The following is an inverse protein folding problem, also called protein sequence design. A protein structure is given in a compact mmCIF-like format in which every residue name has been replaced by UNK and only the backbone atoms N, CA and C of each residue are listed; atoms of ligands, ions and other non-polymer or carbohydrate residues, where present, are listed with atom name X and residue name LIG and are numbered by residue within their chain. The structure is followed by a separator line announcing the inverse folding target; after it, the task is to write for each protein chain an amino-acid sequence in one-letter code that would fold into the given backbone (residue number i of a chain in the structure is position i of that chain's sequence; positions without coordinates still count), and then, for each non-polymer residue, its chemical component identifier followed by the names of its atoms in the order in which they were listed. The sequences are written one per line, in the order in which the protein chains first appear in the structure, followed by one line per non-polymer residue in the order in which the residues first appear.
data_IF_450926154304
#
_entry.id   IF_450926154304
#
_cell.length_a   1.000
_cell.length_b   1.000
_cell.length_c   1.000
_cell.angle_alpha   90.00
_cell.angle_beta   90.00
_cell.angle_gamma   90.00
#
_symmetry.space_group_name_H-M   'P 1'
#
loop_
_entity.id
_entity.type
_entity.pdbx_description
1 polymer ?
#
# COMPACT_ATOMS: atom_id res chain seq x y z
N UNK A 1 2.36 -5.58 19.15
CA UNK A 1 3.00 -6.63 18.49
C UNK A 1 2.34 -6.39 16.96
N UNK A 2 3.12 -6.76 16.23
CA UNK A 2 2.22 -6.72 15.33
C UNK A 2 1.79 -8.38 13.81
N UNK A 3 1.01 -8.54 14.06
CA UNK A 3 0.78 -9.93 13.65
C UNK A 3 0.17 -9.43 11.87
N UNK A 4 1.03 -10.29 11.63
CA UNK A 4 1.09 -10.29 9.99
C UNK A 4 0.80 -8.98 9.17
N UNK A 5 2.03 -8.35 10.14
CA UNK A 5 2.52 -7.05 9.39
C UNK A 5 0.98 -5.58 8.98
N UNK A 6 0.39 -5.92 9.66
CA UNK A 6 -0.54 -4.80 9.65
C UNK A 6 0.16 -4.13 11.59
N UNK A 7 0.15 -2.83 10.35
CA UNK A 7 0.80 -1.98 11.41
C UNK A 7 0.07 -0.50 12.30
N UNK A 8 0.62 0.54 12.59
CA UNK A 8 -0.35 1.45 13.49
C UNK A 8 -1.46 1.61 12.07
N UNK A 9 -2.90 1.91 12.46
CA UNK A 9 -3.84 1.91 11.19
C UNK A 9 -3.74 4.07 11.02
N UNK A 10 -4.20 4.31 10.20
CA UNK A 10 -4.21 5.86 9.91
C UNK A 10 -5.31 6.26 11.15
N UNK A 11 -4.81 7.64 12.07
CA UNK A 11 -5.17 8.08 12.85
C UNK A 11 -5.37 9.94 12.58
N UNK A 12 -6.11 10.03 12.98
CA UNK A 12 -6.81 11.74 13.04
C UNK A 12 -7.25 11.92 14.48
N UNK A 13 -7.00 13.54 14.74
CA UNK A 13 -7.55 14.44 15.95
C UNK A 13 -8.63 14.99 15.22
N UNK A 14 -9.98 14.95 15.76
CA UNK A 14 -11.23 15.45 15.79
C UNK A 14 -11.20 16.27 16.46
N UNK A 15 -11.17 17.74 16.28
CA UNK A 15 -11.63 18.96 17.43
C UNK A 15 -12.75 19.10 17.04
N UNK A 16 -13.84 20.21 18.06
CA UNK A 16 -14.94 20.55 18.27
C UNK A 16 -15.28 22.25 18.81
N UNK A 17 -14.91 22.74 17.83
CA UNK A 17 -15.60 24.23 18.32
C UNK A 17 -17.21 24.71 19.45
N UNK A 18 -16.73 26.01 19.81
CA UNK A 18 -17.77 26.24 20.91
C UNK A 18 -19.74 26.20 20.35
N UNK A 19 -19.34 26.20 18.50
CA UNK A 19 -20.62 26.26 17.60
C UNK A 19 -21.18 24.33 17.43
N UNK A 20 -19.95 23.57 18.02
CA UNK A 20 -20.33 22.24 17.57
C UNK A 20 -19.94 21.61 15.67
N UNK A 21 -19.14 22.53 15.49
CA UNK A 21 -18.38 22.44 14.22
C UNK A 21 -17.17 21.66 14.43
N UNK A 22 -16.63 20.88 13.33
CA UNK A 22 -15.39 20.11 13.54
C UNK A 22 -14.61 20.14 12.73
N UNK A 23 -12.82 20.60 13.14
CA UNK A 23 -12.07 19.90 12.43
C UNK A 23 -11.02 18.54 12.40
N UNK A 24 -10.70 18.64 11.24
CA UNK A 24 -9.57 17.18 11.59
C UNK A 24 -8.28 17.84 11.63
N UNK A 25 -7.50 17.63 12.70
CA UNK A 25 -5.88 17.69 13.24
C UNK A 25 -5.09 16.29 13.13
N UNK A 26 -3.59 16.76 12.47
CA UNK A 26 -2.75 15.95 13.35
C UNK A 26 -3.05 14.58 12.32
N UNK A 27 -3.63 14.38 11.37
CA UNK A 27 -3.84 12.97 10.60
C UNK A 27 -2.39 12.60 10.46
N UNK A 28 -2.35 11.08 11.06
CA UNK A 28 -1.15 9.91 11.17
C UNK A 28 -1.79 8.92 9.98
N UNK A 29 -0.92 8.80 8.49
CA UNK A 29 -1.17 7.78 7.91
C UNK A 29 -0.54 6.86 7.68
N UNK A 30 -1.40 4.93 8.08
CA UNK A 30 -0.58 4.10 7.74
C UNK A 30 0.40 3.86 6.95
N UNK A 31 1.06 3.29 7.53
CA UNK A 31 2.95 2.81 6.43
C UNK A 31 2.00 2.51 5.42
N UNK A 32 2.80 2.20 4.36
CA UNK A 32 2.50 1.24 2.82
C UNK A 32 3.72 0.27 3.35
N UNK A 33 3.37 -0.56 2.35
CA UNK A 33 3.85 -1.85 2.22
C UNK A 33 5.35 -1.89 2.13
N UNK A 34 5.98 -0.89 1.85
CA UNK A 34 7.34 -0.66 1.75
C UNK A 34 8.20 -0.28 2.65
N UNK A 35 7.40 0.38 3.27
CA UNK A 35 8.03 1.07 4.24
C UNK A 35 8.16 0.09 5.62
N UNK A 36 6.79 -0.84 5.90
CA UNK A 36 6.84 -1.87 6.80
C UNK A 36 8.43 -2.73 6.62
N UNK A 37 8.21 -2.98 5.15
CA UNK A 37 9.55 -3.98 5.22
C UNK A 37 10.86 -3.39 5.07
N UNK A 38 11.16 -2.47 5.11
CA UNK A 38 12.24 -1.65 5.60
C UNK A 38 12.21 -1.22 7.01
N UNK A 39 11.68 -1.33 8.11
CA UNK A 39 10.81 -0.95 9.33
C UNK A 39 11.89 -2.40 9.64
N UNK A 40 11.65 -3.24 8.94
CA UNK A 40 12.15 -5.18 9.09
C UNK A 40 13.68 -5.11 8.82
N UNK A 41 14.01 -4.50 8.44
CA UNK A 41 15.34 -4.30 7.76
C UNK A 41 15.65 -5.14 6.10
N UNK A 42 14.81 -5.15 5.67
CA UNK A 42 14.90 -5.59 4.20
C UNK A 42 14.99 -4.19 3.13
N UNK A 43 16.43 -4.60 2.76
CA UNK A 43 16.62 -3.58 1.62
C UNK A 43 15.72 -3.18 0.52
N UNK A 44 14.79 -2.19 0.62
CA UNK A 44 14.19 -1.40 -0.29
C UNK A 44 14.14 -1.63 -1.96
N UNK A 45 15.69 -1.12 -2.44
CA UNK A 45 16.52 -1.06 -3.31
C UNK A 45 16.83 -2.56 -3.78
N UNK A 46 16.99 -3.51 -2.76
CA UNK A 46 17.19 -4.53 -3.39
C UNK A 46 15.71 -5.62 -3.84
N UNK A 47 14.80 -4.98 -3.14
CA UNK A 47 13.40 -5.88 -3.40
C UNK A 47 13.22 -5.04 -4.80
N UNK A 48 13.40 -3.81 -4.90
CA UNK A 48 12.64 -3.20 -6.38
C UNK A 48 13.27 -3.64 -7.41
N UNK A 49 14.47 -3.75 -7.49
CA UNK A 49 15.30 -4.27 -8.44
C UNK A 49 14.90 -6.07 -8.75
N UNK A 50 14.99 -6.83 -7.54
CA UNK A 50 14.42 -7.84 -7.93
C UNK A 50 13.12 -8.42 -8.68
N UNK A 51 11.98 -7.66 -8.01
CA UNK A 51 10.81 -7.77 -8.26
C UNK A 51 10.55 -7.28 -9.72
N UNK A 52 11.09 -6.13 -10.13
CA UNK A 52 11.54 -5.28 -11.50
C UNK A 52 12.11 -6.30 -12.40
N UNK A 53 13.09 -7.09 -11.95
CA UNK A 53 13.79 -8.22 -13.32
C UNK A 53 13.10 -9.17 -13.47
N UNK A 54 12.55 -9.71 -12.13
CA UNK A 54 11.41 -10.85 -12.57
C UNK A 54 10.39 -10.66 -13.70
N UNK A 55 10.03 -9.48 -13.27
CA UNK A 55 8.90 -9.68 -14.47
C UNK A 55 8.92 -9.11 -15.76
N UNK A 56 10.24 -8.63 -15.70
CA UNK A 56 11.11 -8.47 -17.18
C UNK A 56 11.80 -9.30 -17.49
N UNK A 57 12.01 -10.17 -17.21
CA UNK A 57 12.71 -11.98 -17.36
C UNK A 57 11.65 -12.70 -17.81
N UNK A 58 10.49 -12.47 -17.24
CA UNK A 58 9.50 -13.66 -17.92
C UNK A 58 9.07 -13.60 -19.23
N UNK A 59 8.61 -15.36 -19.96
CA UNK A 59 8.53 -15.36 -21.08
C UNK A 59 7.25 -15.72 -21.47
N UNK A 60 6.38 -15.69 -19.80
CA UNK A 60 4.67 -16.06 -20.06
C UNK A 60 4.07 -14.79 -20.68
N UNK A 61 4.61 -13.90 -20.71
CA UNK A 61 4.03 -12.37 -20.55
C UNK A 61 4.12 -11.47 -21.86
N UNK A 62 3.42 -10.34 -22.66
CA UNK A 62 4.25 -9.65 -23.61
C UNK A 62 4.69 -8.63 -22.77
N UNK A 63 5.14 -7.30 -23.82
CA UNK A 63 5.82 -6.31 -22.56
C UNK A 63 4.68 -5.37 -22.06
N UNK A 64 3.51 -5.12 -23.18
CA UNK A 64 2.23 -4.06 -22.55
C UNK A 64 1.85 -5.04 -21.30
N UNK A 65 1.77 -6.46 -21.20
CA UNK A 65 1.83 -7.17 -19.90
C UNK A 65 2.43 -6.75 -18.54
N UNK A 66 4.06 -6.78 -19.08
CA UNK A 66 4.92 -6.64 -18.22
C UNK A 66 4.70 -5.38 -17.29
N UNK A 67 4.61 -3.93 -18.36
CA UNK A 67 4.14 -2.74 -17.95
C UNK A 67 3.48 -2.64 -17.28
N UNK A 68 1.91 -3.39 -17.46
CA UNK A 68 1.09 -2.95 -17.25
C UNK A 68 1.17 -3.75 -15.29
N UNK A 69 1.91 -5.02 -15.43
CA UNK A 69 1.93 -5.73 -13.93
C UNK A 69 2.95 -4.77 -12.97
N UNK A 70 3.89 -4.18 -13.75
CA UNK A 70 4.84 -3.17 -12.69
C UNK A 70 4.05 -2.23 -12.12
N UNK A 71 3.05 -1.19 -12.78
CA UNK A 71 2.29 -0.59 -12.49
C UNK A 71 1.84 -1.05 -11.52
N UNK A 72 0.75 -1.79 -11.63
CA UNK A 72 0.00 -2.38 -10.36
C UNK A 72 0.88 -2.83 -9.33
N UNK A 73 1.85 -3.64 -9.43
CA UNK A 73 3.08 -3.92 -7.84
C UNK A 73 3.10 -2.19 -7.36
N UNK A 74 3.71 -1.55 -8.30
CA UNK A 74 4.27 -0.43 -7.50
C UNK A 74 3.39 0.71 -6.91
N UNK A 75 1.97 0.38 -7.49
CA UNK A 75 0.33 0.84 -6.39
C UNK A 75 0.35 -0.07 -5.09
N UNK A 76 0.39 -1.20 -5.59
CA UNK A 76 0.23 -2.36 -4.76
C UNK A 76 1.77 -1.96 -2.71
N UNK A 77 2.82 -1.62 -3.63
CA UNK A 77 3.56 -1.67 -2.50
C UNK A 77 3.66 -0.10 -1.95
N UNK A 78 2.92 0.47 -2.48
CA UNK A 78 2.84 1.91 -2.48
C UNK A 78 1.23 2.07 -1.22
N UNK A 79 0.71 1.23 -0.99
CA UNK A 79 -0.35 1.20 0.08
C UNK A 79 -0.62 0.56 0.92
N UNK A 80 -1.07 0.79 2.25
CA UNK A 80 -1.15 0.24 3.75
C UNK A 80 -1.65 -1.26 3.34
N UNK A 81 -1.07 -2.31 4.33
CA UNK A 81 -1.41 -3.49 4.51
C UNK A 81 -2.88 -3.85 4.73
N UNK A 82 -3.74 -2.78 4.90
CA UNK A 82 -5.23 -3.29 5.41
C UNK A 82 -5.54 -3.79 3.65
N UNK A 83 -6.97 -4.71 3.77
CA UNK A 83 -7.84 -5.09 3.05
C UNK A 83 -9.00 -3.82 2.35
N UNK A 84 -8.79 -3.86 1.44
CA UNK A 84 -9.92 -2.44 0.63
C UNK A 84 -11.30 -3.84 0.56
N UNK A 85 -12.30 -3.13 0.17
CA UNK A 85 -13.78 -3.50 0.42
C UNK A 85 -13.89 -4.25 -1.06
N UNK A 86 -14.16 -5.66 -0.84
CA UNK A 86 -14.61 -6.67 -2.03
C UNK A 86 -15.81 -5.78 -2.41
N UNK A 87 -15.91 -5.27 -3.65
CA UNK A 87 -17.61 -4.60 -3.77
C UNK A 87 -17.65 -6.19 -4.82
N UNK A 88 -18.91 -6.72 -4.35
CA UNK A 88 -19.59 -7.73 -5.50
C UNK A 88 -19.40 -7.27 -6.64
N UNK A 89 -18.72 -7.28 -7.84
CA UNK A 89 -19.71 -6.70 -8.63
C UNK A 89 -19.93 -8.11 -9.60
N UNK A 90 -21.50 -8.07 -9.21
CA UNK A 90 -22.55 -9.28 -9.89
C UNK A 90 -22.23 -8.36 -11.06
N UNK A 91 -21.63 -8.48 -12.16
CA UNK A 91 -21.66 -8.43 -13.17
C UNK A 91 -22.61 -9.38 -13.82
N UNK A 92 -24.12 -9.24 -14.16
CA UNK A 92 -24.99 -10.07 -14.64
C UNK A 92 -24.21 -10.12 -15.98
#
# INVERSE_FOLDING_TARGET
MNHNLFTHPTEVIVNFDEKGNYCLDKLIESQNIIDVLDDMNYDKNSLDKRLKQQIQASKLINQTKKNNLLAKLYLYLSENSYLKTIQANNKE
#
